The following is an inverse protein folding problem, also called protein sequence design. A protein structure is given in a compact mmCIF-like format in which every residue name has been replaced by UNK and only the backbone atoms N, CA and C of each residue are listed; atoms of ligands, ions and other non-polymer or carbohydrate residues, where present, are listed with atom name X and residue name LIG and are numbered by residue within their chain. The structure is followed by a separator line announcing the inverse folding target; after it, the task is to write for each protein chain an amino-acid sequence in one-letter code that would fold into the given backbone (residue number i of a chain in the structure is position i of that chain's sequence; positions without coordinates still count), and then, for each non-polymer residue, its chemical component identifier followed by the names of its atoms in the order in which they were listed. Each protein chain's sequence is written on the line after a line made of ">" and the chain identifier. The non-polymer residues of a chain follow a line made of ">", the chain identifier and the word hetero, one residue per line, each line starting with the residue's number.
data_IF_734278062670
#
_entry.id   IF_734278062670
#
_cell.length_a   1.000
_cell.length_b   1.000
_cell.length_c   1.000
_cell.angle_alpha   90.00
_cell.angle_beta   90.00
_cell.angle_gamma   90.00
#
_symmetry.space_group_name_H-M   'P 1'
#
loop_
_entity.id
_entity.type
_entity.pdbx_description
1 polymer ?
#
# COMPACT_ATOMS: atom_id res chain seq x y z
N UNK A 1 7.17 -11.09 -24.10
CA UNK A 1 8.15 -12.26 -23.31
C UNK A 1 8.86 -10.80 -22.85
N UNK A 2 9.41 -9.53 -23.50
CA UNK A 2 9.95 -8.84 -23.01
C UNK A 2 10.06 -8.47 -21.97
N UNK A 3 8.81 -8.21 -21.15
CA UNK A 3 8.73 -7.73 -19.26
C UNK A 3 8.64 -8.68 -18.29
N UNK A 4 9.60 -9.70 -18.16
CA UNK A 4 9.61 -10.81 -17.36
C UNK A 4 11.09 -10.28 -16.25
N UNK A 5 11.11 -9.62 -15.53
CA UNK A 5 12.00 -8.84 -14.42
C UNK A 5 12.82 -10.50 -14.48
N UNK A 6 13.88 -10.15 -13.62
CA UNK A 6 14.87 -11.44 -12.89
C UNK A 6 14.62 -12.52 -12.11
N UNK A 7 13.35 -11.77 -11.66
CA UNK A 7 12.53 -12.39 -10.15
C UNK A 7 11.23 -13.16 -10.84
N UNK A 8 11.34 -14.56 -10.98
CA UNK A 8 9.86 -15.37 -10.98
C UNK A 8 9.35 -15.51 -9.76
N UNK A 9 8.22 -15.37 -9.65
CA UNK A 9 7.09 -15.52 -8.92
C UNK A 9 7.06 -16.54 -8.09
N UNK A 10 6.72 -16.90 -7.25
CA UNK A 10 6.95 -18.22 -6.18
C UNK A 10 4.82 -18.60 -6.76
N UNK A 11 5.14 -19.42 -7.63
CA UNK A 11 4.17 -20.29 -7.27
C UNK A 11 4.33 -21.86 -7.12
N UNK A 12 2.94 -22.91 -6.86
CA UNK A 12 2.60 -24.17 -6.76
C UNK A 12 3.53 -25.14 -7.79
N UNK A 13 4.47 -25.68 -7.29
CA UNK A 13 4.64 -27.06 -8.24
C UNK A 13 3.71 -28.17 -8.15
N UNK A 14 4.30 -29.28 -9.01
CA UNK A 14 3.25 -30.32 -9.43
C UNK A 14 4.09 -31.61 -8.57
N UNK A 15 4.44 -30.84 -7.43
CA UNK A 15 4.99 -32.33 -6.31
C UNK A 15 3.83 -32.24 -5.99
N UNK A 16 3.13 -33.30 -5.46
CA UNK A 16 2.59 -33.69 -4.16
C UNK A 16 2.74 -33.61 -2.75
N UNK A 17 2.15 -32.55 -1.98
CA UNK A 17 2.63 -32.10 -0.59
C UNK A 17 1.41 -32.90 0.03
N UNK A 18 2.51 -33.58 0.82
CA UNK A 18 1.69 -34.27 2.33
C UNK A 18 1.45 -32.81 3.21
N UNK A 19 0.19 -31.92 3.52
CA UNK A 19 -0.15 -31.48 4.20
C UNK A 19 -0.37 -31.31 5.84
N UNK A 20 -0.34 -32.14 5.69
CA UNK A 20 -0.23 -33.32 7.44
C UNK A 20 1.39 -32.94 7.75
N UNK A 21 2.31 -33.07 7.19
CA UNK A 21 3.97 -33.16 7.04
C UNK A 21 4.38 -32.23 7.53
N UNK A 22 3.41 -31.01 7.22
CA UNK A 22 4.26 -29.70 7.17
C UNK A 22 4.11 -29.30 8.98
N UNK A 23 4.22 -28.09 9.47
CA UNK A 23 3.97 -27.27 10.44
C UNK A 23 2.88 -25.91 10.29
N UNK A 24 2.12 -26.14 11.23
CA UNK A 24 0.94 -24.64 11.08
C UNK A 24 1.31 -23.12 10.11
N UNK A 25 2.80 -23.06 10.64
CA UNK A 25 3.03 -21.90 10.01
C UNK A 25 3.51 -22.48 8.57
N UNK A 26 4.25 -23.38 8.27
CA UNK A 26 4.25 -23.75 6.86
C UNK A 26 3.43 -23.88 5.84
N UNK A 27 2.73 -25.07 6.64
CA UNK A 27 1.09 -24.91 6.14
C UNK A 27 -0.36 -23.82 5.42
N UNK A 28 0.13 -22.91 6.62
CA UNK A 28 -0.39 -21.59 5.99
C UNK A 28 0.03 -20.73 5.03
N UNK A 29 1.63 -20.71 5.19
CA UNK A 29 2.38 -20.51 3.52
C UNK A 29 1.99 -20.87 2.76
N UNK A 30 1.89 -21.76 2.60
CA UNK A 30 2.11 -22.43 1.19
C UNK A 30 0.54 -22.54 0.75
N UNK A 31 -0.25 -22.88 1.20
CA UNK A 31 -1.43 -22.72 1.05
C UNK A 31 -2.13 -21.02 0.60
N UNK A 32 -1.42 -20.26 1.10
CA UNK A 32 -1.70 -18.89 0.57
C UNK A 32 -1.08 -18.46 -0.94
N UNK A 33 0.26 -19.00 -1.37
CA UNK A 33 0.50 -19.66 -1.97
C UNK A 33 -0.26 -19.99 -3.41
N UNK A 34 -0.53 -20.76 -2.71
CA UNK A 34 -1.56 -21.41 -3.75
C UNK A 34 -2.72 -21.22 -4.14
N UNK A 35 -3.09 -20.22 -3.05
CA UNK A 35 -4.41 -19.40 -3.41
C UNK A 35 -3.99 -18.17 -4.07
N UNK A 36 -3.04 -17.54 -3.81
CA UNK A 36 -2.73 -16.32 -4.11
C UNK A 36 -2.25 -16.91 -6.36
N UNK A 37 -1.97 -18.25 -6.13
CA UNK A 37 -1.39 -18.48 -7.35
C UNK A 37 -3.18 -18.86 -8.32
N UNK A 38 -3.85 -19.18 -7.81
CA UNK A 38 -5.41 -19.70 -8.09
C UNK A 38 -6.42 -18.61 -8.44
N UNK A 39 -5.85 -17.52 -8.01
CA UNK A 39 -6.74 -16.18 -7.97
C UNK A 39 -6.46 -15.75 -9.11
N UNK A 40 -5.15 -15.75 -9.70
CA UNK A 40 -5.06 -15.20 -11.03
C UNK A 40 -5.55 -15.54 -12.43
N UNK A 41 -6.49 -17.23 -11.88
CA UNK A 41 -6.91 -17.36 -13.21
C UNK A 41 -8.67 -17.21 -12.98
N UNK A 42 -8.74 -16.77 -11.78
CA UNK A 42 -10.59 -16.97 -11.60
C UNK A 42 -11.08 -15.52 -12.33
N UNK A 43 -12.14 -15.25 -12.15
CA UNK A 43 -12.66 -13.97 -12.91
C UNK A 43 -12.33 -12.52 -11.74
N UNK A 44 -12.59 -11.72 -12.19
CA UNK A 44 -12.52 -10.40 -11.71
C UNK A 44 -13.96 -10.54 -11.26
N UNK A 45 -13.76 -9.46 -9.63
CA UNK A 45 -14.56 -9.33 -8.40
C UNK A 45 -16.08 -8.51 -8.73
N UNK A 46 -16.95 -8.38 -9.46
CA UNK A 46 -17.84 -6.88 -9.62
C UNK A 46 -18.06 -6.65 -8.22
N UNK A 47 -18.17 -4.75 -8.08
CA UNK A 47 -18.55 -4.82 -7.00
C UNK A 47 -19.28 -3.20 -7.49
N UNK A 48 -20.91 -3.09 -6.77
CA UNK A 48 -21.41 -2.14 -6.91
C UNK A 48 -21.41 -1.21 -6.14
N UNK A 49 -20.97 -0.03 -6.36
CA UNK A 49 -20.74 0.95 -5.19
C UNK A 49 -22.53 2.33 -5.57
N UNK A 50 -22.85 2.13 -4.40
CA UNK A 50 -23.92 3.60 -4.48
C UNK A 50 -23.42 4.66 -3.36
N UNK A 51 -22.98 5.81 -4.19
CA UNK A 51 -22.84 7.33 -3.92
C UNK A 51 -23.78 7.90 -3.61
N UNK A 52 -24.45 8.60 -2.55
CA UNK A 52 -25.06 9.32 -2.59
C UNK A 52 -24.41 11.31 -2.00
N UNK A 53 -25.41 12.07 -2.66
CA UNK A 53 -24.93 13.76 -2.19
C UNK A 53 -25.49 14.40 -2.05
N UNK A 54 -25.72 14.86 -0.94
CA UNK A 54 -27.24 16.16 -0.73
C UNK A 54 -26.42 17.68 -0.41
N UNK A 55 -27.08 18.41 -1.04
CA UNK A 55 -26.22 19.40 -1.10
C UNK A 55 -27.12 20.45 0.49
N UNK A 56 -26.15 21.21 1.45
CA UNK A 56 -27.03 21.66 2.12
C UNK A 56 -26.76 23.27 2.22
N UNK A 57 -27.80 23.65 2.78
CA UNK A 57 -28.62 25.22 2.45
C UNK A 57 -27.35 26.01 2.91
N UNK A 58 -26.18 25.85 3.55
CA UNK A 58 -24.98 26.78 3.52
C UNK A 58 -24.14 26.36 2.69
N UNK A 59 -24.25 25.65 1.66
CA UNK A 59 -23.17 25.20 0.46
C UNK A 59 -22.63 24.14 0.43
N UNK A 60 -22.31 23.92 1.91
CA UNK A 60 -21.92 22.54 2.20
C UNK A 60 -22.34 21.26 1.94
N UNK A 61 -22.01 19.90 1.73
CA UNK A 61 -22.54 18.97 0.73
C UNK A 61 -22.28 17.57 2.01
N UNK A 62 -22.92 17.19 2.39
CA UNK A 62 -23.09 15.98 2.76
C UNK A 62 -22.86 14.74 1.70
N UNK A 63 -21.98 13.73 1.91
CA UNK A 63 -21.84 12.49 1.18
C UNK A 63 -21.72 11.47 1.95
N UNK A 64 -22.48 10.07 1.75
CA UNK A 64 -22.52 8.72 1.90
C UNK A 64 -21.85 8.10 0.66
N UNK A 65 -21.92 7.04 1.13
CA UNK A 65 -21.23 5.57 0.20
C UNK A 65 -21.50 4.43 0.45
N UNK A 66 -21.91 3.33 -0.29
CA UNK A 66 -22.05 2.26 0.35
C UNK A 66 -21.06 1.15 -0.91
N UNK A 67 -20.84 -0.27 -0.43
CA UNK A 67 -19.94 -1.07 -1.53
C UNK A 67 -20.89 -2.07 -1.60
N UNK A 68 -21.15 -2.78 -2.24
CA UNK A 68 -21.66 -4.47 -2.46
C UNK A 68 -20.50 -5.07 -3.16
N UNK A 69 -20.58 -6.19 -2.50
CA UNK A 69 -19.79 -7.31 -3.87
C UNK A 69 -21.58 -8.14 -4.74
N UNK A 70 -21.37 -8.05 -5.90
CA UNK A 70 -22.27 -8.87 -6.76
C UNK A 70 -21.56 -10.17 -6.81
N UNK A 71 -20.67 -10.19 -7.43
CA UNK A 71 -19.76 -11.61 -8.14
C UNK A 71 -18.70 -11.11 -7.09
N UNK A 72 -18.43 -12.18 -6.36
CA UNK A 72 -16.82 -12.07 -5.82
C UNK A 72 -15.46 -12.92 -6.56
N UNK A 73 -16.01 -13.42 -7.92
CA UNK A 73 -14.77 -13.99 -8.32
C UNK A 73 -13.60 -13.97 -7.72
N UNK A 74 -12.46 -13.44 -8.07
CA UNK A 74 -11.38 -14.04 -7.09
C UNK A 74 -11.25 -14.05 -5.28
N UNK A 75 -11.86 -13.15 -5.14
CA UNK A 75 -12.29 -12.54 -3.06
C UNK A 75 -12.76 -13.88 -2.85
N UNK A 76 -13.25 -14.81 -3.20
CA UNK A 76 -13.48 -16.01 -2.89
C UNK A 76 -12.69 -16.66 -1.78
N UNK A 77 -11.43 -15.92 -2.22
CA UNK A 77 -9.64 -16.73 -1.45
C UNK A 77 -9.32 -15.96 -0.41
N UNK A 78 -9.60 -14.61 -0.64
CA UNK A 78 -9.03 -13.70 -0.41
C UNK A 78 -10.36 -13.02 0.74
N UNK A 79 -11.27 -13.63 1.63
CA UNK A 79 -12.39 -13.26 2.24
C UNK A 79 -11.73 -12.04 3.43
N UNK A 80 -10.48 -11.77 3.78
CA UNK A 80 -9.93 -10.89 4.67
C UNK A 80 -10.00 -9.40 3.44
N UNK A 81 -9.32 -9.42 2.15
CA UNK A 81 -9.14 -8.50 1.69
C UNK A 81 -10.70 -8.00 1.34
N UNK A 82 -12.02 -8.81 1.21
CA UNK A 82 -13.13 -8.78 0.60
C UNK A 82 -13.92 -7.27 2.07
N UNK A 83 -13.84 -7.94 2.80
CA UNK A 83 -13.55 -7.24 4.36
C UNK A 83 -13.83 -5.92 4.66
N UNK A 84 -12.31 -5.84 4.25
CA UNK A 84 -11.43 -4.84 4.36
C UNK A 84 -11.67 -3.87 3.48
N UNK A 85 -12.19 -4.27 2.15
CA UNK A 85 -12.64 -3.30 1.30
C UNK A 85 -14.31 -2.91 1.44
N UNK A 86 -15.21 -3.49 2.21
CA UNK A 86 -15.96 -3.51 2.35
C UNK A 86 -16.43 -2.19 3.22
N UNK A 87 -15.32 -2.51 4.76
CA UNK A 87 -15.04 -1.71 5.39
C UNK A 87 -14.83 -0.53 5.28
N UNK A 88 -13.62 -0.33 4.25
CA UNK A 88 -13.29 0.96 3.65
C UNK A 88 -14.21 1.66 3.24
N UNK A 89 -15.21 1.40 2.50
CA UNK A 89 -15.99 1.89 1.56
C UNK A 89 -17.74 2.43 2.31
N UNK A 90 -17.38 1.79 3.72
CA UNK A 90 -18.99 2.48 4.40
C UNK A 90 -19.75 0.97 4.13
N UNK A 91 -20.87 0.95 5.23
CA UNK A 91 -21.30 0.52 5.70
C UNK A 91 -22.98 0.23 5.70
N UNK A 92 -23.33 1.37 5.22
CA UNK A 92 -25.04 1.82 4.76
C UNK A 92 -25.58 0.98 3.46
N UNK A 93 -26.01 -0.31 4.29
CA UNK A 93 -26.72 -1.42 3.62
C UNK A 93 -27.85 -0.16 2.87
N UNK A 94 -28.78 0.80 3.96
CA UNK A 94 -29.59 1.53 3.50
C UNK A 94 -29.52 2.51 2.36
N UNK A 95 -28.60 2.33 1.77
CA UNK A 95 -27.75 3.61 0.63
C UNK A 95 -27.86 2.67 -0.61
N UNK A 96 -28.33 1.25 -0.74
CA UNK A 96 -27.77 0.27 -1.57
C UNK A 96 -29.73 0.16 -2.59
N UNK A 97 -30.54 0.72 -1.85
CA UNK A 97 -31.91 1.06 -2.22
C UNK A 97 -32.15 1.75 -2.99
N UNK A 98 -31.77 3.01 -2.98
CA UNK A 98 -32.14 4.10 -3.91
C UNK A 98 -31.59 3.89 -5.51
N UNK A 99 -32.50 3.86 -5.96
CA UNK A 99 -32.28 3.95 -7.71
C UNK A 99 -31.70 4.76 -8.13
N UNK A 100 -30.33 4.59 -9.30
CA UNK A 100 -29.20 5.80 -9.41
C UNK A 100 -30.23 6.69 -10.52
N UNK A 101 -29.52 7.77 -10.00
CA UNK A 101 -30.39 8.86 -11.28
C UNK A 101 -31.56 9.63 -10.34
N UNK A 102 -32.05 9.16 -9.01
CA UNK A 102 -33.29 9.56 -8.66
C UNK A 102 -32.70 10.43 -7.55
N UNK A 103 -33.80 11.10 -7.02
CA UNK A 103 -33.69 11.82 -6.01
C UNK A 103 -34.80 11.95 -5.00
N UNK A 104 -34.52 11.71 -3.80
CA UNK A 104 -35.35 11.81 -2.51
C UNK A 104 -34.77 12.93 -1.32
N UNK A 105 -36.20 12.93 -1.04
CA UNK A 105 -36.34 13.76 0.59
C UNK A 105 -35.75 12.96 1.37
N UNK A 106 -34.21 13.31 2.28
CA UNK A 106 -34.41 13.04 3.37
C UNK A 106 -34.57 13.77 4.45
N UNK A 107 -34.61 13.32 5.54
CA UNK A 107 -34.81 14.14 6.90
C UNK A 107 -32.77 13.73 7.58
N UNK A 108 -32.35 14.52 8.11
CA UNK A 108 -31.71 14.34 9.45
C UNK A 108 -31.89 14.11 10.63
N UNK A 109 -31.94 12.98 11.17
CA UNK A 109 -32.57 12.53 12.34
C UNK A 109 -31.55 12.83 13.26
N UNK A 110 -30.84 12.02 13.63
CA UNK A 110 -29.68 12.69 14.50
C UNK A 110 -28.31 13.06 14.19
N UNK A 111 -27.25 13.69 14.13
CA UNK A 111 -26.39 14.31 14.14
C UNK A 111 -25.61 14.26 15.25
N UNK A 112 -24.40 13.36 15.14
CA UNK A 112 -23.52 13.32 16.43
C UNK A 112 -22.24 13.80 15.80
N UNK A 113 -21.70 14.94 17.02
CA UNK A 113 -20.38 15.42 16.44
C UNK A 113 -19.22 14.35 17.57
N UNK A 114 -17.92 14.13 16.30
CA UNK A 114 -17.39 13.47 17.15
C UNK A 114 -16.02 14.36 16.50
N UNK A 115 -15.78 14.31 17.96
CA UNK A 115 -14.36 15.50 18.24
C UNK A 115 -13.15 14.36 18.01
N UNK A 116 -11.85 14.45 17.22
CA UNK A 116 -10.75 13.70 16.80
C UNK A 116 -9.62 14.55 16.88
N UNK A 117 -8.85 14.11 17.52
CA UNK A 117 -7.04 14.85 17.56
C UNK A 117 -6.73 14.27 16.32
N UNK A 118 -5.91 15.07 15.80
CA UNK A 118 -5.05 14.13 14.51
C UNK A 118 -3.46 13.37 15.33
N UNK A 119 -3.75 12.10 14.89
CA UNK A 119 -2.56 11.50 15.38
C UNK A 119 -1.04 11.37 14.43
N UNK A 120 -0.18 11.37 14.92
CA UNK A 120 0.99 11.46 14.16
C UNK A 120 0.72 9.64 13.59
N UNK A 121 1.87 10.11 12.39
CA UNK A 121 1.69 8.96 11.54
C UNK A 121 2.12 7.80 12.36
N UNK A 122 2.08 6.93 11.78
CA UNK A 122 2.58 5.68 12.42
C UNK A 122 4.23 5.31 12.32
N UNK A 123 4.91 4.72 13.08
CA UNK A 123 6.35 4.49 12.41
C UNK A 123 6.65 3.18 11.74
N UNK A 124 7.82 3.13 10.78
CA UNK A 124 7.61 2.62 9.37
C UNK A 124 7.65 0.69 10.42
N UNK A 125 7.70 -0.13 9.44
CA UNK A 125 8.31 -1.51 9.33
C UNK A 125 8.75 -1.84 8.59
N UNK A 126 9.71 -2.77 7.95
CA UNK A 126 10.51 -2.83 7.70
C UNK A 126 9.84 -2.84 5.76
N UNK A 127 8.65 -3.64 5.62
CA UNK A 127 7.85 -3.56 4.52
C UNK A 127 7.30 -2.38 4.29
N UNK A 128 6.76 -1.59 5.12
CA UNK A 128 6.11 0.12 5.19
C UNK A 128 7.17 0.75 4.75
N UNK A 129 8.26 0.57 5.06
CA UNK A 129 9.84 1.66 4.31
C UNK A 129 10.10 1.26 3.21
N UNK A 130 10.25 -0.18 3.06
CA UNK A 130 10.48 -0.99 1.42
C UNK A 130 9.61 -0.14 0.33
N UNK A 131 8.46 -0.28 1.10
CA UNK A 131 7.12 0.38 0.28
C UNK A 131 7.31 2.18 -0.26
N UNK A 132 7.38 3.18 1.13
CA UNK A 132 8.18 3.99 0.65
C UNK A 132 9.36 4.32 -0.04
N UNK A 133 10.17 3.67 -0.12
CA UNK A 133 11.63 3.51 -0.76
C UNK A 133 11.23 3.68 -2.22
N UNK A 134 10.05 2.67 -2.97
CA UNK A 134 9.74 2.37 -4.05
C UNK A 134 8.78 4.10 -4.31
N UNK A 135 8.71 4.61 -3.79
CA UNK A 135 7.73 5.86 -4.10
C UNK A 135 8.12 7.37 -3.39
N UNK A 136 9.88 7.33 -3.37
CA UNK A 136 10.55 8.51 -3.12
C UNK A 136 10.17 9.90 -3.85
N UNK A 137 9.80 9.80 -4.62
CA UNK A 137 9.43 11.46 -5.90
C UNK A 137 8.82 12.06 -4.63
N UNK A 138 7.86 11.28 -3.86
CA UNK A 138 7.18 12.71 -3.05
C UNK A 138 8.16 13.36 -1.83
N UNK A 139 8.82 12.69 -2.27
CA UNK A 139 10.31 13.75 -1.01
C UNK A 139 11.36 14.68 -1.81
N UNK A 140 10.89 14.31 -2.85
CA UNK A 140 12.11 15.29 -4.07
C UNK A 140 11.15 16.24 -3.78
N UNK A 141 12.14 18.05 -3.89
CA UNK A 141 11.44 19.18 -3.63
C UNK A 141 12.18 19.55 -5.01
N UNK A 142 13.34 19.28 -5.27
CA UNK A 142 13.48 19.56 -6.94
C UNK A 142 12.67 19.20 -7.95
N UNK A 143 11.57 19.60 -8.71
CA UNK A 143 10.51 19.57 -10.21
C UNK A 143 11.58 18.69 -11.23
N UNK A 144 12.82 19.27 -11.17
CA UNK A 144 13.64 18.43 -12.58
C UNK A 144 14.21 17.08 -11.97
N UNK A 145 14.61 16.65 -11.12
CA UNK A 145 14.84 15.59 -10.05
C UNK A 145 13.91 14.91 -9.96
N UNK A 146 12.71 14.96 -10.05
CA UNK A 146 11.49 14.40 -9.60
C UNK A 146 11.23 14.03 -10.72
N UNK A 147 10.75 14.68 -11.90
CA UNK A 147 10.48 14.22 -12.81
C UNK A 147 11.53 13.16 -13.63
N UNK A 148 12.30 13.52 -13.42
CA UNK A 148 13.90 12.58 -13.87
C UNK A 148 13.57 11.01 -13.70
N UNK A 149 13.39 11.10 -11.93
CA UNK A 149 13.28 9.67 -10.68
C UNK A 149 11.96 9.27 -11.33
N UNK A 150 11.12 9.88 -11.55
CA UNK A 150 9.50 8.90 -12.14
C UNK A 150 10.04 8.46 -13.08
N UNK A 151 10.57 8.91 -14.42
CA UNK A 151 10.47 8.71 -16.00
C UNK A 151 11.36 7.72 -15.45
N UNK A 152 12.29 7.28 -15.10
CA UNK A 152 13.02 6.37 -14.95
C UNK A 152 12.98 5.14 -14.34
N UNK A 153 11.10 5.20 -13.77
CA UNK A 153 10.44 4.08 -13.20
C UNK A 153 9.67 4.45 -14.05
N UNK A 154 9.35 4.59 -15.21
CA UNK A 154 7.77 4.52 -15.71
C UNK A 154 7.38 3.00 -16.17
N UNK A 155 8.53 2.27 -16.69
CA UNK A 155 8.15 0.64 -17.18
C UNK A 155 8.41 -0.14 -15.71
N UNK A 156 8.33 0.26 -14.72
CA UNK A 156 8.16 -0.71 -13.43
C UNK A 156 6.81 -0.23 -12.96
N UNK A 157 5.98 -1.50 -12.69
CA UNK A 157 5.09 -1.43 -12.43
C UNK A 157 5.42 -1.53 -10.50
N UNK A 158 4.50 -0.42 -9.95
CA UNK A 158 3.90 0.24 -8.46
C UNK A 158 5.64 0.77 -7.82
N UNK A 159 6.34 1.23 -9.02
CA UNK A 159 7.55 1.94 -8.46
C UNK A 159 6.89 3.34 -9.44
N UNK A 160 7.68 4.51 -8.33
CA UNK A 160 7.26 5.76 -8.63
C UNK A 160 8.43 6.72 -8.00
N UNK A 161 9.37 7.19 -9.04
CA UNK A 161 10.06 7.17 -8.73
C UNK A 161 11.27 6.53 -7.28
N UNK A 162 11.81 5.45 -7.43
CA UNK A 162 12.02 4.91 -6.37
C UNK A 162 13.56 4.52 -6.34
N UNK A 163 14.29 4.55 -5.03
CA UNK A 163 15.54 4.18 -4.52
C UNK A 163 16.03 2.80 -4.18
N UNK A 164 17.09 2.47 -4.57
CA UNK A 164 17.45 1.05 -5.35
C UNK A 164 16.24 0.31 -5.52
N UNK A 165 16.87 -1.05 -5.48
CA UNK A 165 16.02 -1.97 -6.68
C UNK A 165 15.56 -2.66 -5.06
N UNK A 166 14.56 -3.75 -5.83
CA UNK A 166 13.23 -4.66 -4.90
C UNK A 166 14.43 -5.38 -4.05
N UNK A 167 15.03 -5.63 -4.87
CA UNK A 167 16.31 -6.70 -4.16
C UNK A 167 17.21 -6.27 -3.17
N UNK A 168 17.87 -4.94 -3.84
CA UNK A 168 18.85 -4.24 -2.87
C UNK A 168 18.14 -3.57 -1.50
N UNK A 169 16.47 -3.03 -1.65
CA UNK A 169 15.97 -2.54 -0.33
C UNK A 169 16.09 -3.08 0.87
N UNK A 170 15.71 -4.39 0.94
CA UNK A 170 16.11 -5.19 2.34
C UNK A 170 17.22 -5.28 2.42
N UNK A 171 18.17 -5.46 2.03
CA UNK A 171 20.02 -5.33 2.31
C UNK A 171 19.83 -4.10 2.96
N UNK A 172 19.88 -2.67 2.35
CA UNK A 172 20.07 -1.62 2.98
C UNK A 172 19.48 -1.25 4.12
N UNK A 173 18.17 -1.60 4.65
CA UNK A 173 17.52 -1.73 5.59
C UNK A 173 18.41 -2.42 7.11
N UNK A 174 18.37 -3.69 6.70
CA UNK A 174 19.03 -4.74 7.48
C UNK A 174 20.66 -3.93 7.72
N UNK A 175 21.13 -3.63 6.62
CA UNK A 175 22.33 -2.49 6.99
C UNK A 175 22.50 -1.84 7.93
N UNK A 176 21.27 -1.26 7.59
CA UNK A 176 20.88 0.45 8.73
C UNK A 176 20.88 -0.53 10.10
N UNK A 177 20.33 -1.46 10.63
CA UNK A 177 19.82 -2.53 11.49
C UNK A 177 20.92 -2.50 12.22
N UNK A 178 22.20 -3.36 11.47
CA UNK A 178 23.36 -3.85 11.61
C UNK A 178 24.64 -3.24 12.51
N UNK A 179 24.56 -2.07 11.60
CA UNK A 179 25.56 -0.76 11.76
C UNK A 179 24.85 -0.11 12.99
N UNK A 180 23.48 -0.65 13.53
CA UNK A 180 23.12 -0.07 15.17
C UNK A 180 22.64 2.08 14.70
N UNK A 181 22.11 2.51 13.29
CA UNK A 181 21.50 3.19 12.85
C UNK A 181 20.09 3.12 13.00
N UNK A 182 19.66 1.85 12.83
CA UNK A 182 18.42 1.80 13.19
C UNK A 182 18.09 0.62 14.30
N UNK A 183 17.10 0.25 15.04
CA UNK A 183 16.43 -0.79 15.72
C UNK A 183 15.32 -1.17 15.24
N UNK A 184 14.69 -2.30 15.36
CA UNK A 184 13.30 -3.10 15.83
C UNK A 184 13.19 -2.84 17.16
N UNK A 185 12.13 -2.40 17.03
CA UNK A 185 10.98 -2.09 18.69
C UNK A 185 9.86 -3.01 18.13
N UNK A 186 9.85 -4.48 18.36
CA UNK A 186 8.95 -4.90 18.05
C UNK A 186 8.45 -5.34 16.57
N UNK A 187 7.39 -4.79 15.73
CA UNK A 187 7.40 -4.50 14.60
C UNK A 187 8.00 -3.22 13.65
N UNK A 188 8.50 -2.30 14.73
CA UNK A 188 8.55 -0.60 14.22
C UNK A 188 10.17 -1.16 14.10
N UNK A 189 10.22 -0.22 13.13
CA UNK A 189 11.42 0.72 13.12
C UNK A 189 12.06 1.87 13.59
N UNK A 190 12.96 2.39 14.37
CA UNK A 190 13.40 3.40 15.59
C UNK A 190 14.71 3.63 15.15
N UNK A 191 14.90 5.14 14.67
CA UNK A 191 16.08 5.40 14.96
C UNK A 191 16.88 5.49 16.18
N UNK A 192 18.51 5.51 16.03
CA UNK A 192 19.04 5.30 17.25
C UNK A 192 19.65 6.73 17.79
N UNK A 193 20.13 7.22 18.72
CA UNK A 193 21.30 8.27 18.94
C UNK A 193 21.90 8.19 17.93
N UNK A 194 23.02 7.37 17.29
CA UNK A 194 23.93 6.72 16.92
C UNK A 194 23.64 7.36 15.31
N UNK A 195 21.94 6.56 14.88
CA UNK A 195 21.68 7.08 13.49
C UNK A 195 21.31 8.77 13.43
N UNK A 196 21.03 9.30 14.52
CA UNK A 196 20.56 10.59 14.71
C UNK A 196 21.74 11.49 14.30
N UNK A 197 22.76 10.83 15.10
CA UNK A 197 24.43 11.92 15.56
C UNK A 197 24.45 11.75 13.76
N UNK A 198 24.73 10.74 13.14
CA UNK A 198 25.26 10.50 11.78
C UNK A 198 24.72 11.58 10.43
N UNK A 199 23.54 10.94 10.93
CA UNK A 199 22.22 11.84 9.78
C UNK A 199 22.61 13.99 10.14
N UNK A 200 22.62 14.00 11.32
CA UNK A 200 23.15 15.42 11.41
C UNK A 200 24.40 15.94 11.56
N UNK A 201 25.29 15.00 11.28
CA UNK A 201 26.56 15.50 10.87
C UNK A 201 26.90 15.36 9.07
N UNK A 202 25.88 14.85 8.92
CA UNK A 202 26.38 14.54 7.28
C UNK A 202 25.70 15.96 6.45
N UNK A 203 26.37 16.32 5.43
CA UNK A 203 26.33 18.11 4.86
C UNK A 203 24.66 17.70 4.38
N UNK A 204 23.84 18.69 4.01
CA UNK A 204 22.87 19.41 3.86
C UNK A 204 21.92 18.43 2.31
N UNK A 205 23.16 18.18 1.39
CA UNK A 205 22.89 17.75 0.14
C UNK A 205 23.09 15.95 0.29
N UNK A 206 23.19 15.63 1.09
CA UNK A 206 23.54 14.14 1.39
C UNK A 206 22.02 14.02 2.24
N UNK A 207 21.41 14.68 3.21
CA UNK A 207 20.20 14.50 3.53
C UNK A 207 18.92 14.26 2.58
N UNK A 208 18.87 14.73 1.43
CA UNK A 208 18.01 15.26 0.82
C UNK A 208 17.84 14.17 -0.42
N UNK A 209 16.63 13.60 -0.77
CA UNK A 209 16.34 12.37 -2.04
C UNK A 209 16.61 13.03 -3.39
N UNK A 210 16.80 14.57 -3.55
CA UNK A 210 17.44 15.28 -4.52
C UNK A 210 18.62 14.80 -5.09
N UNK A 211 19.69 14.86 -4.05
CA UNK A 211 20.83 14.22 -4.44
C UNK A 211 20.88 12.86 -4.93
N UNK A 212 20.03 11.82 -4.59
CA UNK A 212 19.86 10.76 -5.32
C UNK A 212 19.27 10.61 -6.68
N UNK A 213 18.35 11.44 -6.89
CA UNK A 213 17.34 11.60 -8.06
C UNK A 213 18.52 12.23 -8.86
N UNK A 214 19.37 13.39 -8.68
CA UNK A 214 20.44 13.96 -9.47
C UNK A 214 21.52 13.14 -9.96
N UNK A 215 22.26 11.79 -9.41
CA UNK A 215 23.47 11.07 -9.26
C UNK A 215 22.63 9.97 -10.15
N UNK A 216 21.58 9.35 -9.96
CA UNK A 216 20.66 8.37 -10.60
C UNK A 216 20.80 8.82 -12.51
N UNK A 217 20.62 10.17 -12.48
CA UNK A 217 20.91 10.90 -14.01
C UNK A 217 21.95 11.04 -14.55
N UNK A 218 23.06 10.79 -13.51
CA UNK A 218 24.63 11.20 -14.05
C UNK A 218 25.17 10.04 -14.49
N UNK A 219 24.61 8.66 -13.84
CA UNK A 219 25.01 7.66 -14.07
C UNK A 219 24.76 6.71 -15.27
N UNK A 220 23.72 7.24 -16.30
CA UNK A 220 23.06 6.83 -17.05
C UNK A 220 24.05 7.56 -18.21
#
# INVERSE_FOLDING_TARGET
>A
QSKISVHFAIIPTATNVDLNALTDAERKVYLAICYRYMMQFMPPAHKERTIMTSPLADGGKLRASATRIVEPGYLIFDRAKAKEDMEKEGKSSALLTVPAGKSQHAYVTNGKVRERETTPPPRYTIATLEEDMSRIAKYVVDPEAKKLLIEKDRERTGENGSIGTTATRESIIRTLIKNEFLREDGKKLISTPKGRALYNAMPDEFRLADTTAKWSVVQE
#
